data_IF_083578743961
#
_entry.id   IF_083578743961
#
_cell.length_a   1.000
_cell.length_b   1.000
_cell.length_c   1.000
_cell.angle_alpha   90.00
_cell.angle_beta   90.00
_cell.angle_gamma   90.00
#
_symmetry.space_group_name_H-M   'P 1'
#
loop_
_entity.id
_entity.type
_entity.pdbx_description
1 polymer ?
#
# COMPACT_ATOMS: atom_id res chain seq x y z
N UNK A 1 5.24 -5.06 13.38
CA UNK A 1 4.95 -4.01 14.19
C UNK A 1 4.22 -2.74 13.44
N UNK A 2 2.80 -2.97 14.11
CA UNK A 2 1.45 -2.27 13.28
C UNK A 2 1.98 -1.12 13.24
N UNK A 3 1.49 -0.44 11.73
CA UNK A 3 1.49 0.85 10.92
C UNK A 3 0.60 1.64 12.64
N UNK A 4 0.90 2.84 13.37
CA UNK A 4 0.12 4.04 13.91
C UNK A 4 -0.70 4.46 13.00
N UNK A 5 -2.10 5.41 13.00
CA UNK A 5 -3.00 5.93 12.53
C UNK A 5 -2.00 7.30 11.88
N UNK A 6 -0.82 7.49 12.39
CA UNK A 6 0.26 8.66 11.76
C UNK A 6 0.72 7.94 10.28
N UNK A 7 1.49 7.01 10.74
CA UNK A 7 2.18 6.27 9.55
C UNK A 7 1.06 5.22 8.30
N UNK A 8 -0.23 5.16 9.13
CA UNK A 8 -0.58 5.27 7.84
C UNK A 8 -1.56 6.25 6.71
N UNK A 9 -1.17 7.56 7.39
CA UNK A 9 -1.63 9.17 6.69
C UNK A 9 -0.25 8.75 5.59
N UNK A 10 0.72 8.68 6.01
CA UNK A 10 2.11 9.12 5.70
C UNK A 10 1.90 8.22 4.32
N UNK A 11 1.97 6.35 4.61
CA UNK A 11 2.12 5.29 3.69
C UNK A 11 0.67 5.75 2.45
N UNK A 12 -0.32 6.39 2.52
CA UNK A 12 -1.58 6.59 1.82
C UNK A 12 -1.03 7.54 0.75
N UNK A 13 -0.46 8.75 1.43
CA UNK A 13 0.12 9.94 0.72
C UNK A 13 1.22 9.18 0.13
N UNK A 14 2.47 8.69 0.37
CA UNK A 14 3.00 7.76 -0.59
C UNK A 14 2.34 7.16 -1.64
N UNK A 15 1.61 6.11 -1.58
CA UNK A 15 0.58 5.82 -2.50
C UNK A 15 -0.30 6.52 -3.54
N UNK A 16 -0.54 7.99 -3.01
CA UNK A 16 -0.86 8.77 -4.18
C UNK A 16 -0.21 9.60 -4.70
N UNK A 17 1.76 9.57 -4.27
CA UNK A 17 2.33 10.13 -5.16
C UNK A 17 2.55 9.05 -6.73
N UNK A 18 2.60 7.82 -6.21
CA UNK A 18 3.05 6.32 -7.30
C UNK A 18 1.68 6.49 -8.29
N UNK A 19 0.33 6.51 -7.70
CA UNK A 19 -0.86 6.66 -8.04
C UNK A 19 -1.61 7.40 -7.94
N UNK A 20 -1.99 8.43 -8.42
CA UNK A 20 -2.68 10.18 -8.45
C UNK A 20 -3.80 9.89 -7.55
N UNK A 21 -4.90 8.74 -8.25
CA UNK A 21 -6.31 8.76 -8.17
C UNK A 21 -6.36 7.82 -7.39
N UNK A 22 -5.81 7.39 -6.44
CA UNK A 22 -6.19 6.42 -5.38
C UNK A 22 -7.16 6.48 -4.29
N UNK A 23 -8.16 5.94 -4.20
CA UNK A 23 -8.76 6.41 -3.41
C UNK A 23 -8.72 6.93 -1.68
N UNK A 24 -9.14 7.80 -1.09
CA UNK A 24 -8.74 7.98 0.50
C UNK A 24 -9.49 6.52 1.47
N UNK A 25 -10.15 6.00 1.11
CA UNK A 25 -10.82 4.77 1.98
C UNK A 25 -9.80 3.89 1.83
N UNK A 26 -9.70 3.19 2.96
CA UNK A 26 -8.64 1.95 3.27
C UNK A 26 -9.65 0.67 3.09
N UNK A 27 -9.70 0.05 2.04
CA UNK A 27 -10.32 -1.44 2.42
C UNK A 27 -9.66 -2.51 2.75
N UNK A 28 -10.53 -3.37 3.23
CA UNK A 28 -9.95 -4.65 3.92
C UNK A 28 -9.37 -5.98 2.89
N UNK A 29 -7.96 -5.95 3.19
CA UNK A 29 -7.40 -6.86 2.44
C UNK A 29 -8.23 -8.27 2.45
N UNK A 30 -8.72 -8.84 3.35
CA UNK A 30 -9.15 -9.70 3.07
C UNK A 30 -10.28 -10.01 2.38
N UNK A 31 -10.80 -9.31 1.92
CA UNK A 31 -12.31 -9.60 1.03
C UNK A 31 -11.54 -8.99 -0.34
N UNK A 32 -10.95 -8.10 -0.77
CA UNK A 32 -10.42 -7.37 -1.76
C UNK A 32 -8.95 -8.05 -2.42
N UNK A 33 -8.11 -8.55 -2.04
CA UNK A 33 -7.13 -9.57 -2.10
C UNK A 33 -6.74 -10.86 -2.92
N UNK A 34 -8.34 -11.59 -2.74
CA UNK A 34 -8.45 -12.78 -3.92
C UNK A 34 -8.61 -12.46 -5.19
N UNK A 35 -8.89 -11.11 -5.36
CA UNK A 35 -9.40 -10.79 -6.82
C UNK A 35 -8.29 -9.89 -7.60
N UNK A 36 -6.93 -9.48 -7.03
CA UNK A 36 -5.95 -8.91 -7.03
C UNK A 36 -6.08 -6.67 -7.41
N UNK A 37 -7.33 -6.70 -6.75
CA UNK A 37 -8.03 -5.34 -7.18
C UNK A 37 -7.14 -4.66 -6.81
N UNK A 38 -6.64 -3.69 -8.78
CA UNK A 38 -5.90 -2.47 -8.41
C UNK A 38 -6.56 -1.23 -8.28
N UNK A 39 -6.47 -0.12 -7.77
CA UNK A 39 -6.99 1.31 -7.83
C UNK A 39 -7.56 1.12 -6.44
N UNK A 40 -7.13 0.24 -5.24
CA UNK A 40 -7.84 0.57 -4.17
C UNK A 40 -6.31 0.47 -3.13
N UNK A 41 -6.79 0.99 -1.79
CA UNK A 41 -5.83 1.16 -0.59
C UNK A 41 -5.94 -0.35 0.20
N UNK A 42 -5.20 -1.29 0.08
CA UNK A 42 -5.99 -2.42 1.31
C UNK A 42 -5.11 -2.16 2.62
N UNK A 43 -5.99 -2.43 3.45
CA UNK A 43 -5.22 -2.90 4.94
C UNK A 43 -5.94 -4.16 5.35
N UNK A 44 -4.68 -4.79 6.11
CA UNK A 44 -4.74 -5.77 6.92
C UNK A 44 -5.05 -5.68 8.13
N UNK A 45 -5.86 -6.35 9.23
CA UNK A 45 -5.89 -6.03 10.41
C UNK A 45 -6.25 -4.45 11.21
N UNK A 46 -7.40 -4.27 10.91
CA UNK A 46 -7.45 -2.62 11.16
C UNK A 46 -7.24 -2.52 12.69
N UNK A 47 -6.61 -1.69 13.55
CA UNK A 47 -6.59 -1.32 14.94
C UNK A 47 -8.04 -0.34 15.28
N UNK A 48 -7.73 -0.31 16.58
CA UNK A 48 -9.20 0.24 17.30
C UNK A 48 -8.59 1.75 17.52
N UNK A 49 -7.02 2.18 17.38
CA UNK A 49 -6.35 3.82 16.91
C UNK A 49 -6.62 3.98 15.23
N UNK A 50 -7.97 3.39 14.80
CA UNK A 50 -7.50 3.93 13.28
C UNK A 50 -5.57 3.27 12.82
N UNK A 51 -4.81 2.53 13.08
CA UNK A 51 -3.60 1.73 12.66
C UNK A 51 -4.06 0.66 11.84
N UNK A 52 -3.35 -0.01 11.29
CA UNK A 52 -3.43 -1.24 10.69
C UNK A 52 -2.07 -1.98 10.45
N UNK A 53 -2.32 -3.80 10.66
CA UNK A 53 -0.91 -4.53 10.42
C UNK A 53 -0.27 -4.39 9.65
N UNK A 54 -0.89 -3.75 8.23
CA UNK A 54 -0.26 -3.31 7.18
C UNK A 54 -0.84 -2.72 6.13
N UNK A 55 -0.76 -1.92 5.04
CA UNK A 55 -1.34 -1.27 4.02
C UNK A 55 -0.48 -1.91 2.68
N UNK A 56 -1.13 -1.92 1.84
CA UNK A 56 -0.59 -1.84 0.24
C UNK A 56 -1.52 -1.73 -0.89
N UNK A 57 -0.97 -1.44 -1.66
CA UNK A 57 -1.61 -1.44 -3.35
C UNK A 57 -1.48 -2.43 -4.04
N UNK A 58 -2.09 -2.60 -5.16
CA UNK A 58 -2.27 -3.40 -6.31
C UNK A 58 -1.93 -2.42 -7.34
N UNK A 59 -0.99 -2.77 -8.33
CA UNK A 59 -0.19 -2.53 -9.66
C UNK A 59 -0.49 -2.91 -10.63
N UNK A 60 -1.32 -2.90 -11.15
CA UNK A 60 -1.19 -3.77 -12.99
C UNK A 60 0.04 -3.40 -13.97
N UNK A 61 1.19 -4.51 -14.25
CA UNK A 61 1.83 -3.58 -15.01
C UNK A 61 2.99 -2.41 -14.62
N UNK A 62 3.51 -2.59 -13.46
CA UNK A 62 4.12 -1.70 -12.62
C UNK A 62 5.54 -1.57 -13.61
N UNK A 63 6.08 -0.33 -13.72
CA UNK A 63 6.47 0.32 -14.38
C UNK A 63 7.96 0.56 -13.36
N UNK A 64 8.90 0.88 -14.05
CA UNK A 64 10.66 1.58 -13.42
C UNK A 64 9.87 2.81 -12.42
N UNK A 65 9.78 3.79 -13.21
CA UNK A 65 9.41 5.10 -12.56
C UNK A 65 8.19 4.97 -10.97
N UNK A 66 7.11 4.00 -11.05
CA UNK A 66 6.68 3.39 -9.88
C UNK A 66 7.57 3.24 -8.85
N UNK A 67 8.31 1.63 -9.33
CA UNK A 67 9.42 1.41 -8.12
C UNK A 67 10.70 2.81 -7.42
N UNK A 68 10.64 3.30 -8.48
CA UNK A 68 11.80 4.55 -7.69
C UNK A 68 11.06 5.49 -7.13
N UNK A 69 10.16 5.83 -7.22
CA UNK A 69 9.15 7.01 -6.37
C UNK A 69 9.38 5.94 -5.16
N UNK A 70 8.89 4.81 -5.23
CA UNK A 70 8.38 4.00 -4.01
C UNK A 70 9.67 3.66 -3.27
N UNK A 71 10.87 3.73 -4.24
CA UNK A 71 12.00 3.66 -3.66
C UNK A 71 12.74 4.71 -2.67
N UNK A 72 12.30 5.83 -3.36
CA UNK A 72 12.42 7.13 -2.90
C UNK A 72 11.61 7.63 -1.77
N UNK A 73 10.58 7.41 -1.81
CA UNK A 73 9.42 8.16 -0.45
C UNK A 73 9.12 7.12 0.46
N UNK A 74 9.72 5.71 0.24
CA UNK A 74 9.23 4.67 1.46
C UNK A 74 10.08 5.52 2.78
N UNK A 75 11.15 5.73 2.85
CA UNK A 75 11.69 6.33 4.36
C UNK A 75 11.06 6.87 4.85
N UNK A 76 9.89 7.52 4.50
CA UNK A 76 9.04 9.21 4.99
C UNK A 76 7.44 7.75 5.55
N UNK A 77 7.95 6.73 5.73
CA UNK A 77 6.81 5.88 6.76
C UNK A 77 7.77 5.35 7.43
N UNK A 78 7.84 5.65 8.71
CA UNK A 78 9.13 4.79 9.97
C UNK A 78 8.17 3.22 10.10
N UNK A 79 8.20 2.64 8.93
CA UNK A 79 7.64 1.25 9.05
C UNK A 79 8.34 0.57 7.93
N UNK A 80 8.26 -0.70 8.18
CA UNK A 80 9.01 -1.78 7.08
C UNK A 80 7.86 -1.34 5.51
N UNK A 81 9.08 -1.89 4.59
CA UNK A 81 8.48 -1.73 3.04
C UNK A 81 8.41 -3.22 2.50
N UNK A 82 7.81 -3.33 1.65
CA UNK A 82 7.82 -4.29 0.93
C UNK A 82 7.40 -4.12 -0.59
N UNK A 83 7.83 -4.85 -1.60
CA UNK A 83 7.55 -5.19 -2.87
C UNK A 83 7.49 -6.74 -2.86
N UNK A 84 6.41 -7.25 -4.06
CA UNK A 84 6.41 -8.16 -4.49
C UNK A 84 5.65 -8.34 -5.23
N UNK A 85 5.97 -8.77 -6.20
CA UNK A 85 5.93 -10.10 -7.62
C UNK A 85 4.64 -10.90 -7.65
N UNK A 86 3.34 -10.52 -7.92
CA UNK A 86 2.18 -11.43 -7.98
C UNK A 86 1.49 -11.87 -8.83
N UNK A 87 1.01 -12.76 -9.59
CA UNK A 87 0.60 -13.30 -10.41
C UNK A 87 -0.10 -12.42 -11.43
N UNK A 88 0.23 -12.51 -13.16
CA UNK A 88 -0.80 -11.78 -13.55
C UNK A 88 -0.58 -10.40 -13.92
N UNK A 89 1.21 -9.86 -13.51
CA UNK A 89 1.58 -9.14 -13.98
C UNK A 89 1.01 -7.81 -13.33
N UNK A 90 0.88 -8.30 -11.57
CA UNK A 90 0.66 -7.50 -10.64
C UNK A 90 1.72 -7.30 -9.80
N UNK A 91 1.45 -6.21 -9.52
CA UNK A 91 2.53 -6.16 -8.00
C UNK A 91 2.26 -5.35 -6.90
N UNK A 92 2.82 -6.24 -6.15
CA UNK A 92 1.94 -5.27 -4.61
C UNK A 92 3.19 -4.57 -4.17
N UNK A 93 2.67 -3.67 -3.38
CA UNK A 93 3.89 -2.72 -2.60
C UNK A 93 3.50 -2.53 -1.67
N UNK A 94 3.79 -2.01 -0.41
CA UNK A 94 2.92 -1.81 1.20
C UNK A 94 3.68 -1.76 2.27
N UNK A 95 3.34 -1.83 3.64
CA UNK A 95 4.47 -1.13 4.70
C UNK A 95 3.92 -2.14 5.62
N UNK A 96 4.13 -2.09 6.76
CA UNK A 96 4.44 -3.04 7.61
C UNK A 96 4.60 -2.57 9.14
#
# INVERSE_FOLDING_TARGET
>A
MALSKKSVALACNVFKQIVPNLPQHIYPIDIYSTDYITGLILGHDKKRDGGYEGICIHIRNVTSGHLQLFAALKAQVPNSSFVEHLNDGITRIGFY
#
